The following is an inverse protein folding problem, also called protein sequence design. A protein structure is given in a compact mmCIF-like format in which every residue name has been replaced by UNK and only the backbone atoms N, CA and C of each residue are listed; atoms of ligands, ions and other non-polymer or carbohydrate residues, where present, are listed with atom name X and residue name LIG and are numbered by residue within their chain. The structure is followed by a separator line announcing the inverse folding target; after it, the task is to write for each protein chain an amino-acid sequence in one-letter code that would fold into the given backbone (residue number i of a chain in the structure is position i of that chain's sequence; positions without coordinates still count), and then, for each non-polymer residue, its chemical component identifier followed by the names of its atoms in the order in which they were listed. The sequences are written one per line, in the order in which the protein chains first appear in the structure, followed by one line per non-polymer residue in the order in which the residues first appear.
data_IF_112942345249
#
_entry.id   IF_112942345249
#
_cell.length_a   1.000
_cell.length_b   1.000
_cell.length_c   1.000
_cell.angle_alpha   90.00
_cell.angle_beta   90.00
_cell.angle_gamma   90.00
#
_symmetry.space_group_name_H-M   'P 1'
#
loop_
_entity.id
_entity.type
_entity.pdbx_description
1 polymer ?
#
# COMPACT_ATOMS: atom_id res chain seq x y z
N UNK A 1 14.56 -4.30 2.10
CA UNK A 1 15.67 -2.99 2.51
C UNK A 1 14.99 -1.65 3.21
N UNK A 2 15.00 -1.60 4.71
CA UNK A 2 14.63 -0.09 4.98
C UNK A 2 14.85 1.10 4.84
N UNK A 3 16.41 0.85 4.13
CA UNK A 3 16.74 2.39 3.98
C UNK A 3 16.38 2.35 2.03
N UNK A 4 16.16 1.66 1.60
CA UNK A 4 15.26 1.69 0.82
C UNK A 4 13.77 2.15 0.87
N UNK A 5 13.77 1.45 1.35
CA UNK A 5 11.91 1.96 1.98
C UNK A 5 11.50 3.43 2.36
N UNK A 6 12.79 3.51 3.16
CA UNK A 6 12.77 5.35 3.91
C UNK A 6 12.93 6.22 2.47
N UNK A 7 14.22 5.28 1.92
CA UNK A 7 13.84 6.78 0.67
C UNK A 7 12.66 6.48 -0.37
N UNK A 8 12.19 5.49 -0.32
CA UNK A 8 10.73 5.97 -1.49
C UNK A 8 9.76 6.97 -0.89
N UNK A 9 9.40 6.18 0.63
CA UNK A 9 8.80 7.11 1.56
C UNK A 9 9.12 8.82 1.40
N UNK A 10 9.96 8.92 1.79
CA UNK A 10 10.49 10.04 1.35
C UNK A 10 10.21 10.90 0.20
N UNK A 11 10.20 10.06 -0.69
CA UNK A 11 9.51 10.74 -2.55
C UNK A 11 8.10 10.61 -1.98
N UNK A 12 7.31 9.97 -1.44
CA UNK A 12 6.00 9.66 -1.55
C UNK A 12 4.83 8.70 -2.15
N UNK A 13 6.07 7.62 -2.01
CA UNK A 13 5.77 6.86 -3.54
C UNK A 13 5.01 5.60 -2.04
N UNK A 14 4.90 5.61 -1.21
CA UNK A 14 4.17 4.38 -0.62
C UNK A 14 2.86 4.98 -0.02
N UNK A 15 2.36 6.33 -0.76
CA UNK A 15 1.11 7.53 -0.75
C UNK A 15 0.49 7.24 -2.32
N UNK A 16 1.52 6.99 -3.17
CA UNK A 16 1.61 7.29 -4.41
C UNK A 16 -0.09 7.43 -5.38
N UNK A 17 -1.18 6.93 -4.64
CA UNK A 17 -2.39 6.47 -5.51
C UNK A 17 -3.31 7.84 -4.56
N UNK A 18 -2.99 7.74 -3.34
CA UNK A 18 -3.82 8.67 -2.39
C UNK A 18 -4.12 9.72 -2.69
N UNK A 19 -4.93 10.27 -2.29
CA UNK A 19 -5.26 11.87 -2.16
C UNK A 19 -4.54 12.72 -1.49
N UNK A 20 -3.79 13.81 -1.83
CA UNK A 20 -3.08 14.96 -1.62
C UNK A 20 -3.35 15.68 0.17
N UNK A 21 -4.65 15.42 0.62
CA UNK A 21 -5.69 15.55 1.24
C UNK A 21 -4.86 14.37 2.68
N UNK A 22 -4.08 13.57 2.47
CA UNK A 22 -3.72 12.37 3.43
C UNK A 22 -2.02 12.35 2.69
N UNK A 23 -1.68 13.66 2.10
CA UNK A 23 -0.01 13.13 1.50
C UNK A 23 0.39 12.39 0.77
N UNK A 24 -0.65 12.16 -0.14
CA UNK A 24 -0.20 11.01 -1.35
C UNK A 24 0.03 11.97 -2.67
N UNK A 25 0.33 11.67 -3.97
CA UNK A 25 0.82 12.11 -5.12
C UNK A 25 -0.42 11.98 -6.12
N UNK A 26 -1.51 11.45 -5.66
CA UNK A 26 -2.92 11.41 -6.60
C UNK A 26 -2.58 11.00 -8.15
N UNK A 27 -1.46 9.70 -8.15
CA UNK A 27 -1.61 9.04 -9.10
C UNK A 27 -2.60 8.54 -9.80
N UNK A 28 -2.62 8.41 -11.30
CA UNK A 28 -3.58 7.56 -11.49
C UNK A 28 -2.88 6.04 -12.01
N UNK A 29 -3.87 5.09 -12.24
CA UNK A 29 -3.48 3.34 -12.07
C UNK A 29 -2.71 3.71 -13.23
N UNK A 30 -2.43 4.08 -14.03
CA UNK A 30 -1.63 3.99 -15.57
C UNK A 30 0.09 4.51 -14.93
N UNK A 31 -0.20 5.81 -13.99
CA UNK A 31 1.25 6.03 -13.13
C UNK A 31 1.71 4.73 -12.29
N UNK A 32 0.73 4.57 -11.45
CA UNK A 32 0.96 3.74 -10.52
C UNK A 32 1.43 2.35 -11.24
N UNK A 33 1.03 2.14 -12.44
CA UNK A 33 1.47 0.81 -12.98
C UNK A 33 3.01 1.00 -13.86
N UNK A 34 3.11 1.83 -14.42
CA UNK A 34 4.96 2.16 -14.68
C UNK A 34 5.88 2.08 -13.58
N UNK A 35 5.33 3.09 -12.72
CA UNK A 35 5.88 3.23 -11.23
C UNK A 35 6.21 1.74 -11.08
N UNK A 36 5.43 0.38 -10.78
CA UNK A 36 5.42 -0.89 -10.30
C UNK A 36 6.18 -1.57 -11.22
N UNK A 37 6.14 -1.52 -12.28
CA UNK A 37 7.21 -2.06 -13.66
C UNK A 37 8.58 -1.49 -13.41
N UNK A 38 8.88 -0.01 -13.17
CA UNK A 38 10.17 0.40 -13.24
C UNK A 38 11.02 -0.06 -11.71
N UNK A 39 10.06 -0.55 -10.60
CA UNK A 39 10.49 -1.20 -9.15
C UNK A 39 10.81 -2.38 -9.52
N UNK A 40 10.40 -3.30 -10.09
CA UNK A 40 10.36 -4.43 -10.60
C UNK A 40 11.67 -4.77 -11.44
N UNK A 41 12.15 -4.36 -12.06
CA UNK A 41 13.11 -4.53 -12.98
C UNK A 41 14.41 -4.45 -12.01
N UNK A 42 14.27 -4.00 -10.97
CA UNK A 42 15.34 -3.66 -10.19
C UNK A 42 14.89 -5.08 -8.90
N UNK A 43 13.83 -4.90 -8.34
CA UNK A 43 13.35 -6.19 -7.07
C UNK A 43 12.18 -5.94 -7.06
N UNK A 44 11.44 -7.43 -8.30
CA UNK A 44 10.27 -7.92 -7.80
C UNK A 44 9.40 -7.77 -6.38
N UNK A 45 10.84 -8.65 -5.16
CA UNK A 45 10.24 -7.83 -3.75
C UNK A 45 9.99 -7.06 -3.53
N UNK A 46 10.64 -5.80 -3.84
CA UNK A 46 10.12 -4.60 -3.43
C UNK A 46 8.64 -3.92 -4.42
N UNK A 47 8.53 -4.36 -5.46
CA UNK A 47 7.54 -4.12 -5.96
C UNK A 47 5.95 -4.68 -5.29
N UNK A 48 6.08 -5.81 -4.46
CA UNK A 48 5.09 -6.60 -3.95
C UNK A 48 5.31 -6.20 -2.47
N UNK A 49 6.03 -5.25 -2.22
CA UNK A 49 5.57 -4.51 -1.24
C UNK A 49 4.83 -2.93 -1.18
N UNK A 50 5.22 -2.39 -2.35
CA UNK A 50 4.22 -1.72 -3.24
C UNK A 50 2.76 -2.21 -3.23
N UNK A 51 2.72 -3.13 -3.91
CA UNK A 51 1.31 -3.62 -4.08
C UNK A 51 0.56 -3.86 -3.13
N UNK A 52 1.10 -4.65 -2.06
CA UNK A 52 0.48 -4.97 -1.03
C UNK A 52 -0.13 -3.67 0.25
N UNK A 53 0.80 -3.21 -0.05
CA UNK A 53 0.83 -1.28 0.67
C UNK A 53 -0.17 -0.45 0.36
N UNK A 54 -0.35 -0.70 -1.15
CA UNK A 54 -1.29 0.26 -1.74
C UNK A 54 -2.86 -0.70 -1.91
N UNK A 55 -2.99 -1.73 -1.77
CA UNK A 55 -4.40 -2.61 -1.54
C UNK A 55 -4.60 -1.87 -0.34
N UNK A 56 -3.75 -2.08 0.45
CA UNK A 56 -4.40 -1.56 2.16
C UNK A 56 -4.64 0.18 2.49
N UNK A 57 -3.74 0.41 1.52
CA UNK A 57 -4.21 2.30 1.53
C UNK A 57 -5.74 3.12 0.28
N UNK A 58 -5.69 1.71 0.15
CA UNK A 58 -6.81 1.99 -1.15
C UNK A 58 -8.23 1.38 -0.38
N UNK A 59 -8.12 0.60 0.64
CA UNK A 59 -9.31 -0.58 1.13
C UNK A 59 -9.66 0.82 2.12
N UNK A 60 -8.65 1.35 2.74
CA UNK A 60 -9.17 2.51 3.74
C UNK A 60 -9.49 3.72 2.92
N UNK A 61 -8.86 4.28 1.95
CA UNK A 61 -9.36 5.07 1.14
C UNK A 61 -11.06 5.20 0.82
N UNK A 62 -11.48 3.63 0.84
CA UNK A 62 -12.68 3.43 -0.24
C UNK A 62 -13.85 3.34 1.05
N UNK A 63 -13.49 2.31 1.97
CA UNK A 63 -14.46 1.45 2.82
C UNK A 63 -14.20 2.13 4.32
N UNK A 64 -13.22 3.13 4.50
CA UNK A 64 -12.81 3.46 6.03
C UNK A 64 -14.32 4.50 6.30
N UNK A 65 -14.56 4.46 7.46
CA UNK A 65 -14.72 6.12 7.97
C UNK A 65 -13.81 7.48 7.93
N UNK A 66 -14.42 8.19 8.39
CA UNK A 66 -13.62 9.52 8.22
C UNK A 66 -12.46 9.25 9.16
N UNK A 67 -13.34 8.71 10.05
CA UNK A 67 -12.19 8.85 11.57
C UNK A 67 -10.87 7.56 11.17
N UNK A 68 -11.18 6.46 10.70
CA UNK A 68 -10.30 5.81 9.78
C UNK A 68 -9.31 6.47 8.73
N UNK A 69 -10.09 7.11 7.96
CA UNK A 69 -9.13 7.58 6.69
C UNK A 69 -7.88 8.78 7.58
N UNK A 70 -8.61 9.75 8.03
CA UNK A 70 -7.52 10.72 8.85
C UNK A 70 -6.79 10.36 9.85
N UNK A 71 -7.13 9.19 10.62
CA UNK A 71 -5.72 8.48 11.55
C UNK A 71 -4.88 7.97 10.55
N UNK A 72 -5.27 6.92 9.55
CA UNK A 72 -4.27 5.82 8.99
C UNK A 72 -3.76 6.62 7.69
N UNK A 73 -4.24 6.85 6.87
CA UNK A 73 -4.21 7.17 5.44
C UNK A 73 -2.57 8.02 5.58
N UNK A 74 -2.75 9.42 6.52
CA UNK A 74 -1.63 9.77 6.64
C UNK A 74 0.21 9.08 6.98
N UNK A 75 -0.12 8.20 8.18
CA UNK A 75 0.50 7.47 8.57
C UNK A 75 1.11 6.68 7.61
N UNK A 76 0.48 5.98 6.63
CA UNK A 76 0.76 5.25 5.84
C UNK A 76 1.54 5.64 4.39
N UNK A 77 1.14 6.97 3.77
CA UNK A 77 1.48 7.79 2.85
C UNK A 77 2.88 8.39 3.57
N UNK A 78 3.31 8.55 4.49
CA UNK A 78 4.65 9.28 4.93
C UNK A 78 5.40 7.80 4.94
N UNK A 79 5.05 6.92 4.95
CA UNK A 79 5.92 5.66 5.72
C UNK A 79 5.91 5.32 7.26
N UNK A 80 5.57 6.33 8.17
CA UNK A 80 5.55 6.03 9.24
C UNK A 80 4.76 5.06 9.74
N UNK A 81 4.34 3.94 8.82
CA UNK A 81 3.40 2.74 9.30
C UNK A 81 4.00 1.81 7.93
N UNK A 82 3.52 1.07 7.88
CA UNK A 82 3.77 -0.15 6.46
C UNK A 82 2.79 -1.11 7.10
N UNK A 83 1.74 -1.18 6.01
CA UNK A 83 0.35 -2.27 6.09
C UNK A 83 1.25 -3.63 5.36
N UNK A 84 0.28 -4.26 5.97
CA UNK A 84 0.01 -5.67 5.23
C UNK A 84 -1.35 -6.31 5.17
N UNK A 85 -1.16 -7.62 4.06
CA UNK A 85 -3.05 -8.08 3.90
C UNK A 85 -2.53 -9.14 4.60
N UNK A 86 -3.21 -9.25 6.01
CA UNK A 86 -3.00 -10.88 6.56
C UNK A 86 -5.09 -11.48 5.92
N UNK A 87 -4.70 -12.20 5.01
CA UNK A 87 -5.64 -13.00 4.81
C UNK A 87 -5.78 -14.39 4.57
N UNK A 88 -4.31 -15.00 4.09
CA UNK A 88 -4.14 -16.18 3.77
C UNK A 88 -4.05 -16.93 5.53
N UNK A 89 -4.35 -18.30 5.76
CA UNK A 89 -4.54 -19.33 7.07
C UNK A 89 -4.13 -20.61 6.09
N UNK A 90 -3.24 -21.41 7.30
CA UNK A 90 -3.44 -22.79 6.85
C UNK A 90 -4.81 -23.90 5.97
N UNK A 91 -5.41 -23.78 6.02
CA UNK A 91 -6.65 -23.99 5.07
C UNK A 91 -7.12 -23.22 4.70
N UNK A 92 -7.20 -22.19 4.46
CA UNK A 92 -7.53 -20.96 3.69
C UNK A 92 -6.88 -19.84 2.76
N UNK A 93 -6.88 -20.29 1.18
CA UNK A 93 -6.06 -19.88 0.36
C UNK A 93 -6.49 -18.98 -0.90
N UNK A 94 -6.77 -20.02 -2.12
CA UNK A 94 -7.31 -20.05 -2.71
C UNK A 94 -9.34 -19.79 -2.67
N UNK A 95 -9.77 -20.73 -1.48
CA UNK A 95 -10.82 -19.68 -0.93
C UNK A 95 -10.78 -19.09 0.25
N UNK A 96 -10.86 -17.94 0.51
CA UNK A 96 -10.57 -17.25 1.68
C UNK A 96 -12.51 -17.14 2.32
N UNK A 97 -13.69 -17.65 1.55
CA UNK A 97 -14.81 -18.16 2.76
C UNK A 97 -14.28 -18.97 3.61
N UNK A 98 -13.28 -19.80 4.21
CA UNK A 98 -12.88 -20.99 4.29
C UNK A 98 -12.00 -20.27 5.82
N UNK A 99 -11.60 -18.82 5.99
CA UNK A 99 -11.05 -18.35 7.26
C UNK A 99 -11.98 -18.73 8.51
N UNK A 100 -10.81 -18.60 9.70
CA UNK A 100 -10.93 -19.13 10.97
C UNK A 100 -11.24 -18.44 11.70
N UNK A 101 -9.99 -17.22 11.47
CA UNK A 101 -9.77 -16.01 12.89
C UNK A 101 -10.92 -15.54 12.64
#
# INVERSE_FOLDING_TARGET
PSDIIKTCAKNGYLGGTLPSEYGGLEWDYVTYGLFTEAIARGSVSLSGLFNVHTMVTETILKWGTENQKNQWLPLLASGNQIAALALTEPGAGSDLNMIKT
#
